data_IF_070759217074
#
_entry.id   IF_070759217074
#
_cell.length_a   1.000
_cell.length_b   1.000
_cell.length_c   1.000
_cell.angle_alpha   90.00
_cell.angle_beta   90.00
_cell.angle_gamma   90.00
#
_symmetry.space_group_name_H-M   'P 1'
#
loop_
_entity.id
_entity.type
_entity.pdbx_description
1 polymer ?
#
# COMPACT_ATOMS: atom_id res chain seq x y z
N UNK A 1 3.68 12.14 12.79
CA UNK A 1 3.07 13.09 13.61
C UNK A 1 2.97 12.33 15.34
N UNK A 2 4.02 12.95 16.26
CA UNK A 2 4.43 12.42 17.68
C UNK A 2 3.03 12.46 18.24
N UNK A 3 2.67 12.11 18.83
CA UNK A 3 1.22 12.36 19.67
C UNK A 3 2.50 11.29 20.62
N UNK A 4 2.20 12.45 22.20
CA UNK A 4 2.81 11.54 23.49
C UNK A 4 2.19 10.48 23.97
N UNK A 5 2.79 9.39 24.46
CA UNK A 5 1.61 8.38 24.97
C UNK A 5 1.25 9.41 25.93
N UNK A 6 1.49 10.14 26.69
CA UNK A 6 0.98 10.66 28.10
C UNK A 6 -0.25 11.54 27.13
N UNK A 7 -0.43 11.57 25.80
CA UNK A 7 -1.32 12.61 25.39
C UNK A 7 -2.48 11.67 25.02
N UNK A 8 -2.27 10.60 24.73
CA UNK A 8 -2.97 9.08 24.26
C UNK A 8 -4.16 9.14 25.51
N UNK A 9 -3.22 8.50 26.78
CA UNK A 9 -3.72 8.51 27.84
C UNK A 9 -4.92 9.47 28.45
N UNK A 10 -4.12 10.64 28.19
CA UNK A 10 -5.62 11.50 28.53
C UNK A 10 -6.54 11.81 27.83
N UNK A 11 -6.43 11.79 26.40
CA UNK A 11 -7.02 11.28 25.19
C UNK A 11 -8.36 10.51 26.11
N UNK A 12 -7.68 8.85 26.58
CA UNK A 12 -8.63 7.85 26.86
C UNK A 12 -9.34 8.16 28.16
N UNK A 13 -8.86 9.06 29.14
CA UNK A 13 -9.51 9.21 30.56
C UNK A 13 -10.89 10.57 30.17
N UNK A 14 -10.55 11.26 29.22
CA UNK A 14 -11.71 12.33 28.70
C UNK A 14 -12.97 11.27 28.00
N UNK A 15 -12.26 10.46 27.21
CA UNK A 15 -13.86 10.02 26.71
C UNK A 15 -14.62 8.90 27.89
N UNK A 16 -13.54 8.52 29.06
CA UNK A 16 -14.59 8.03 29.49
C UNK A 16 -15.22 8.71 30.49
N UNK A 17 -14.56 10.09 30.83
CA UNK A 17 -15.08 10.99 31.45
C UNK A 17 -16.91 11.49 30.56
N UNK A 18 -16.44 11.59 29.53
CA UNK A 18 -17.56 12.05 28.80
C UNK A 18 -19.12 10.90 28.78
N UNK A 19 -18.54 9.55 28.72
CA UNK A 19 -18.95 8.96 29.06
C UNK A 19 -19.88 8.51 30.06
N UNK A 20 -18.96 8.75 31.37
CA UNK A 20 -19.62 8.85 32.49
C UNK A 20 -20.82 9.82 32.51
N UNK A 21 -20.52 10.95 31.83
CA UNK A 21 -21.37 12.26 31.73
C UNK A 21 -22.74 12.00 31.09
N UNK A 22 -22.22 11.30 29.94
CA UNK A 22 -23.37 10.74 29.44
C UNK A 22 -24.21 9.39 29.48
N UNK A 23 -24.41 8.83 30.11
CA UNK A 23 -24.17 7.30 30.89
C UNK A 23 -25.64 6.89 31.19
N UNK A 24 -27.13 7.85 30.67
CA UNK A 24 -27.86 7.63 30.55
C UNK A 24 -28.34 7.10 29.23
N UNK A 25 -27.89 7.52 28.49
CA UNK A 25 -27.81 7.20 26.62
C UNK A 25 -26.75 5.72 26.14
N UNK A 26 -27.19 4.86 26.38
CA UNK A 26 -26.30 4.00 25.84
C UNK A 26 -25.99 3.90 24.14
N UNK A 27 -26.75 4.67 23.37
CA UNK A 27 -25.84 4.65 22.19
C UNK A 27 -24.36 5.99 22.41
N UNK A 28 -24.56 6.64 23.09
CA UNK A 28 -23.29 7.26 23.33
C UNK A 28 -21.97 6.84 24.45
N UNK A 29 -22.50 6.08 24.76
CA UNK A 29 -22.32 5.46 25.65
C UNK A 29 -20.59 4.07 24.80
N UNK A 30 -21.69 3.56 23.95
CA UNK A 30 -21.20 2.65 22.93
C UNK A 30 -20.25 3.32 22.06
N UNK A 31 -20.24 4.41 21.70
CA UNK A 31 -19.81 5.41 21.16
C UNK A 31 -18.36 5.31 21.94
N UNK A 32 -18.30 6.32 22.85
CA UNK A 32 -17.10 6.41 23.80
C UNK A 32 -16.39 5.56 23.82
N UNK A 33 -16.91 4.26 24.23
CA UNK A 33 -16.46 2.65 24.38
C UNK A 33 -15.37 2.06 23.24
N UNK A 34 -16.27 2.76 22.17
CA UNK A 34 -15.37 2.19 20.67
C UNK A 34 -14.51 3.42 20.65
N UNK A 35 -14.41 4.38 21.03
CA UNK A 35 -13.00 5.28 20.84
C UNK A 35 -12.11 4.94 21.68
N UNK A 36 -12.34 4.87 22.94
CA UNK A 36 -11.38 4.40 24.05
C UNK A 36 -10.63 2.63 23.54
N UNK A 37 -11.67 1.73 22.56
CA UNK A 37 -11.08 0.88 22.14
C UNK A 37 -9.78 1.29 20.55
N UNK A 38 -10.41 2.09 20.19
CA UNK A 38 -9.36 2.98 18.77
C UNK A 38 -8.42 3.21 19.59
N UNK A 39 -8.53 4.25 20.60
CA UNK A 39 -7.18 4.73 21.20
C UNK A 39 -6.02 3.30 21.43
N UNK A 40 -6.64 2.00 22.34
CA UNK A 40 -6.06 1.56 22.80
C UNK A 40 -5.37 0.12 21.49
N UNK A 41 -5.80 0.36 20.35
CA UNK A 41 -5.64 -0.29 19.71
C UNK A 41 -4.65 0.03 18.52
N UNK A 42 -4.18 1.57 18.67
CA UNK A 42 -3.05 2.49 18.38
C UNK A 42 -1.71 2.35 19.40
N UNK A 43 -2.12 2.34 20.69
CA UNK A 43 -0.79 2.10 21.59
C UNK A 43 -0.28 0.61 21.31
N UNK A 44 -0.68 -0.46 21.12
CA UNK A 44 -0.57 -1.92 20.66
C UNK A 44 -0.20 -1.98 18.89
N UNK A 45 -0.82 -1.13 18.00
CA UNK A 45 0.09 -1.11 16.82
C UNK A 45 1.43 -0.79 17.10
N UNK A 46 1.56 0.61 17.75
CA UNK A 46 2.71 1.05 17.53
C UNK A 46 4.27 0.21 18.34
N UNK A 47 3.72 -0.69 19.07
CA UNK A 47 5.08 -1.84 20.15
C UNK A 47 4.89 -2.77 19.01
N UNK A 48 3.53 -3.26 17.89
CA UNK A 48 3.88 -4.29 16.71
C UNK A 48 4.90 -3.60 15.68
N UNK A 49 4.86 -2.51 15.55
CA UNK A 49 5.95 -1.59 14.39
C UNK A 49 7.30 -1.44 15.10
N UNK A 50 7.55 -1.17 16.21
CA UNK A 50 9.07 -1.42 16.67
C UNK A 50 9.42 -3.03 17.46
N UNK A 51 8.31 -4.00 17.51
CA UNK A 51 9.10 -5.32 17.37
C UNK A 51 9.04 -5.83 15.76
N UNK A 52 8.48 -5.53 15.02
CA UNK A 52 8.89 -5.67 13.67
C UNK A 52 9.44 -4.90 12.90
N UNK A 53 10.66 -5.11 13.08
CA UNK A 53 12.43 -4.93 11.58
C UNK A 53 12.35 -3.67 12.15
N UNK A 54 13.77 -3.19 12.40
CA UNK A 54 14.65 -2.26 11.92
C UNK A 54 14.67 -3.12 10.28
N UNK A 55 14.29 -1.78 9.16
CA UNK A 55 14.63 -2.37 8.21
C UNK A 55 16.04 -2.42 7.99
N UNK A 56 16.23 -4.16 8.02
CA UNK A 56 17.68 -4.53 7.60
C UNK A 56 17.67 -3.84 6.04
N UNK A 57 18.62 -2.94 5.72
CA UNK A 57 18.56 -2.17 4.76
C UNK A 57 18.88 -3.11 3.74
N UNK A 58 17.10 -3.22 2.97
CA UNK A 58 16.92 -4.07 1.48
C UNK A 58 17.95 -2.69 0.95
N UNK A 59 19.33 -3.51 0.50
CA UNK A 59 20.50 -3.49 -0.52
C UNK A 59 19.18 -3.23 -1.56
N UNK A 60 18.61 -2.01 -2.12
CA UNK A 60 18.34 -1.95 -3.62
C UNK A 60 19.61 -2.75 -4.52
N UNK A 61 19.56 -3.77 -5.15
CA UNK A 61 20.24 -4.37 -6.00
C UNK A 61 20.28 -2.77 -7.06
N UNK A 62 20.73 -1.71 -7.23
CA UNK A 62 20.81 -1.03 -8.34
C UNK A 62 21.40 -1.89 -9.59
N UNK A 63 21.04 -2.67 -9.66
CA UNK A 63 21.65 -3.53 -11.30
C UNK A 63 20.81 -3.07 -12.09
N UNK A 64 21.83 -1.76 -12.33
CA UNK A 64 21.94 -0.65 -13.39
C UNK A 64 22.02 -2.16 -14.68
N UNK A 65 20.96 -1.65 -15.58
CA UNK A 65 20.81 -2.21 -16.76
C UNK A 65 22.34 -2.49 -17.30
N UNK A 66 22.40 -3.46 -17.87
CA UNK A 66 23.62 -4.04 -18.64
C UNK A 66 23.16 -2.81 -19.97
N UNK A 67 24.71 -2.04 -20.69
CA UNK A 67 24.35 -1.29 -21.76
C UNK A 67 23.87 -2.34 -22.85
N UNK A 68 24.06 -3.61 -23.10
CA UNK A 68 23.54 -4.31 -24.30
C UNK A 68 22.08 -4.52 -23.40
N UNK A 69 21.14 -4.46 -22.12
CA UNK A 69 20.05 -4.64 -22.42
C UNK A 69 19.34 -3.38 -22.42
N UNK A 70 19.90 -1.90 -22.41
CA UNK A 70 19.30 -0.68 -22.73
C UNK A 70 19.70 -0.42 -24.17
N UNK A 71 20.45 -1.04 -25.20
CA UNK A 71 20.39 -0.93 -26.61
C UNK A 71 18.99 -1.77 -27.16
N UNK A 72 18.71 -2.83 -26.63
CA UNK A 72 17.63 -3.72 -26.83
C UNK A 72 16.06 -3.51 -26.65
N UNK A 73 16.47 -2.31 -25.57
CA UNK A 73 15.09 -1.39 -25.49
C UNK A 73 14.99 -0.49 -26.32
N UNK A 74 16.19 0.23 -26.69
CA UNK A 74 16.01 1.27 -27.78
C UNK A 74 15.82 1.08 -28.75
N UNK A 75 15.29 -0.48 -29.49
CA UNK A 75 14.65 -1.24 -30.55
C UNK A 75 16.31 -0.85 -31.75
N UNK A 76 17.94 -0.42 -31.34
CA UNK A 76 18.94 -0.55 -31.91
C UNK A 76 19.50 -1.66 -32.89
N UNK A 77 18.60 -2.97 -32.52
CA UNK A 77 19.30 -3.56 -33.41
C UNK A 77 19.24 -3.76 -34.95
N UNK A 78 20.07 -3.65 -35.94
CA UNK A 78 19.63 -4.24 -37.14
C UNK A 78 19.25 -5.10 -37.18
N UNK A 79 17.75 -5.35 -38.07
CA UNK A 79 17.14 -6.60 -38.52
C UNK A 79 18.42 -7.46 -39.31
N UNK A 80 18.52 -8.39 -38.47
CA UNK A 80 19.21 -9.51 -39.07
C UNK A 80 18.52 -10.34 -39.98
N UNK A 81 18.23 -10.22 -41.25
CA UNK A 81 17.63 -10.63 -42.17
C UNK A 81 17.52 -12.45 -42.46
N UNK A 82 16.99 -13.11 -41.53
CA UNK A 82 16.61 -14.25 -42.13
C UNK A 82 15.27 -14.77 -42.58
N UNK A 83 15.64 -14.36 -43.92
CA UNK A 83 14.97 -14.71 -45.01
C UNK A 83 14.62 -16.12 -44.81
N UNK A 84 13.20 -16.34 -44.37
CA UNK A 84 12.25 -17.48 -44.75
C UNK A 84 11.03 -16.95 -44.86
N UNK A 85 10.68 -16.99 -46.02
CA UNK A 85 9.17 -17.37 -47.15
C UNK A 85 8.05 -18.28 -45.94
N UNK A 86 7.11 -17.67 -45.07
CA UNK A 86 6.02 -18.40 -44.98
C UNK A 86 5.16 -17.10 -44.93
N UNK A 87 4.17 -17.47 -46.03
CA UNK A 87 2.91 -16.34 -45.57
C UNK A 87 2.04 -15.67 -44.54
N UNK A 88 2.65 -15.27 -43.54
CA UNK A 88 1.60 -14.32 -42.44
C UNK A 88 0.05 -14.37 -42.83
N UNK A 89 -0.93 -15.33 -43.20
CA UNK A 89 -2.60 -15.00 -43.13
C UNK A 89 -2.99 -14.29 -42.32
N UNK A 90 -2.54 -12.95 -41.80
CA UNK A 90 -3.31 -12.71 -40.67
C UNK A 90 -4.62 -11.80 -40.99
N UNK A 91 -5.39 -12.66 -41.24
CA UNK A 91 -6.45 -12.37 -41.22
C UNK A 91 -7.25 -12.46 -39.90
N UNK A 92 -7.65 -11.62 -39.06
CA UNK A 92 -8.58 -12.07 -37.92
C UNK A 92 -8.02 -12.43 -36.20
N UNK A 93 -6.82 -11.17 -36.66
CA UNK A 93 -6.10 -11.30 -34.79
C UNK A 93 -6.73 -10.28 -33.98
N UNK A 94 -7.42 -9.01 -34.45
CA UNK A 94 -7.88 -7.86 -33.75
C UNK A 94 -9.30 -7.84 -33.30
N UNK A 95 -9.95 -8.83 -32.48
CA UNK A 95 -11.08 -9.20 -32.41
C UNK A 95 -11.48 -7.87 -32.04
N UNK A 96 -12.91 -7.13 -32.01
CA UNK A 96 -13.57 -6.14 -32.28
C UNK A 96 -13.46 -5.39 -30.65
N UNK A 97 -12.75 -4.32 -30.70
CA UNK A 97 -12.35 -3.40 -29.70
C UNK A 97 -13.28 -3.34 -28.43
N UNK A 98 -13.46 -4.25 -27.38
CA UNK A 98 -14.15 -3.35 -25.75
C UNK A 98 -14.25 -2.43 -25.71
N UNK A 99 -13.94 -1.35 -26.35
CA UNK A 99 -14.28 0.15 -26.26
C UNK A 99 -14.75 0.67 -26.91
N UNK A 100 -16.40 0.01 -26.97
CA UNK A 100 -17.60 0.66 -27.92
C UNK A 100 -18.12 1.67 -26.79
N UNK A 101 -17.94 3.10 -27.04
CA UNK A 101 -18.50 3.72 -26.08
C UNK A 101 -19.65 4.82 -27.00
#
# INVERSE_FOLDING_TARGET
>A
MSISMQQLLQRMNKEIEEAMLRHEDPVRVREHARAVRLLCDLVLEEERQESAGAPETAKKNDMQPTAEEMRKMMGEDPPERKSTNDKLDHDGANGSSIFDF
#
